data_IF_422503527277
#
_entry.id   IF_422503527277
#
_cell.length_a   1.000
_cell.length_b   1.000
_cell.length_c   1.000
_cell.angle_alpha   90.00
_cell.angle_beta   90.00
_cell.angle_gamma   90.00
#
_symmetry.space_group_name_H-M   'P 1'
#
loop_
_entity.id
_entity.type
_entity.pdbx_description
1 polymer ?
#
# COMPACT_ATOMS: atom_id res chain seq x y z
N UNK A 1 16.05 -6.32 -32.23
CA UNK A 1 15.58 -7.40 -32.36
C UNK A 1 16.76 -8.87 -32.15
N UNK A 2 17.83 -8.83 -32.60
CA UNK A 2 18.54 -9.92 -31.80
C UNK A 2 18.32 -10.74 -31.05
N UNK A 3 17.56 -10.10 -29.67
CA UNK A 3 17.43 -11.26 -28.77
C UNK A 3 15.96 -11.92 -28.72
N UNK A 4 14.79 -11.69 -29.56
CA UNK A 4 13.74 -12.00 -30.24
C UNK A 4 14.00 -13.22 -30.78
N UNK A 5 14.79 -13.14 -31.89
CA UNK A 5 15.07 -14.07 -32.95
C UNK A 5 15.42 -15.05 -31.80
N UNK A 6 16.80 -15.14 -31.23
CA UNK A 6 17.32 -16.31 -30.21
C UNK A 6 16.23 -16.50 -29.78
N UNK A 7 15.43 -16.52 -28.66
CA UNK A 7 14.10 -16.60 -28.02
C UNK A 7 12.95 -17.17 -29.03
N UNK A 8 12.60 -17.19 -30.16
CA UNK A 8 11.91 -17.91 -31.33
C UNK A 8 12.45 -18.82 -31.67
N UNK A 9 13.97 -19.11 -32.05
CA UNK A 9 14.70 -20.07 -32.51
C UNK A 9 14.40 -21.47 -31.53
N UNK A 10 14.64 -20.85 -30.32
CA UNK A 10 14.68 -21.64 -28.95
C UNK A 10 13.35 -21.91 -28.62
N UNK A 11 12.52 -21.27 -28.89
CA UNK A 11 10.96 -22.05 -28.64
C UNK A 11 10.39 -22.91 -29.71
N UNK A 12 11.02 -22.88 -30.58
CA UNK A 12 10.82 -23.53 -31.49
C UNK A 12 11.34 -24.64 -31.82
N UNK A 13 12.63 -24.93 -31.50
CA UNK A 13 13.34 -26.00 -31.32
C UNK A 13 12.87 -27.02 -29.84
N UNK A 14 12.20 -26.48 -29.32
CA UNK A 14 11.35 -26.69 -27.52
C UNK A 14 10.44 -26.84 -27.41
N UNK A 15 9.86 -27.03 -28.90
CA UNK A 15 8.12 -26.57 -28.91
C UNK A 15 8.03 -25.66 -27.49
N UNK A 16 8.24 -24.57 -27.09
CA UNK A 16 7.88 -23.83 -26.18
C UNK A 16 6.97 -22.71 -26.54
N UNK A 17 5.53 -22.54 -26.29
CA UNK A 17 4.52 -21.66 -26.44
C UNK A 17 4.62 -20.70 -26.16
N UNK A 18 4.91 -19.01 -25.58
CA UNK A 18 4.62 -18.28 -24.91
C UNK A 18 3.56 -18.22 -23.99
N UNK A 19 3.83 -17.96 -22.99
CA UNK A 19 2.06 -17.75 -22.29
C UNK A 19 2.72 -16.77 -21.66
N UNK A 20 1.44 -16.23 -21.17
CA UNK A 20 1.74 -14.85 -20.02
C UNK A 20 1.62 -15.61 -18.77
N UNK A 21 2.36 -14.59 -17.79
CA UNK A 21 2.70 -15.12 -16.21
C UNK A 21 0.88 -15.18 -15.34
N UNK A 22 0.58 -15.93 -15.07
CA UNK A 22 -0.74 -16.19 -14.73
C UNK A 22 -0.23 -16.51 -12.73
N UNK A 23 0.68 -15.73 -12.59
CA UNK A 23 1.16 -15.74 -10.89
C UNK A 23 0.38 -14.75 -9.95
N UNK A 24 -0.62 -15.29 -8.76
CA UNK A 24 -1.16 -14.29 -8.22
C UNK A 24 0.05 -13.47 -7.10
N UNK A 25 0.21 -12.38 -7.53
CA UNK A 25 0.99 -11.32 -6.41
C UNK A 25 0.98 -11.35 -4.96
N UNK A 26 1.59 -12.65 -4.51
CA UNK A 26 1.65 -12.69 -3.07
C UNK A 26 2.53 -11.63 -2.22
N UNK A 27 1.91 -10.82 -1.79
CA UNK A 27 2.01 -9.31 -1.03
C UNK A 27 2.71 -10.31 0.35
N UNK A 28 4.37 -10.30 0.12
CA UNK A 28 5.03 -10.27 1.63
C UNK A 28 4.55 -10.55 2.85
N UNK A 29 3.67 -8.79 3.03
CA UNK A 29 3.42 -8.54 4.10
C UNK A 29 2.37 -8.96 4.68
N UNK A 30 1.07 -9.54 3.61
CA UNK A 30 0.36 -10.34 4.26
C UNK A 30 0.98 -12.02 4.97
N UNK A 31 1.96 -12.46 4.61
CA UNK A 31 1.83 -13.71 5.09
C UNK A 31 2.13 -13.56 6.53
N UNK A 32 2.48 -12.51 6.87
CA UNK A 32 1.98 -12.18 8.77
C UNK A 32 0.55 -12.38 9.26
N UNK A 33 -0.05 -11.70 8.45
CA UNK A 33 -1.33 -11.20 8.62
C UNK A 33 -2.16 -12.61 8.28
N UNK A 34 -1.82 -13.21 7.48
CA UNK A 34 -3.30 -14.94 7.42
C UNK A 34 -2.44 -15.76 8.26
N UNK A 35 -1.46 -15.60 9.41
CA UNK A 35 -1.22 -16.22 10.56
C UNK A 35 -2.13 -15.97 11.77
N UNK A 36 -2.65 -14.77 11.78
CA UNK A 36 -3.44 -14.01 12.27
C UNK A 36 -4.78 -14.50 12.29
N UNK A 37 -4.96 -14.64 10.94
CA UNK A 37 -6.71 -14.97 10.35
C UNK A 37 -7.38 -16.31 10.83
N UNK A 38 -6.82 -17.12 11.16
CA UNK A 38 -7.33 -18.55 10.89
C UNK A 38 -7.58 -18.69 12.33
N UNK A 39 -7.88 -18.02 13.47
CA UNK A 39 -8.40 -17.83 14.39
C UNK A 39 -9.58 -16.56 15.08
N UNK A 40 -10.50 -16.29 14.32
CA UNK A 40 -11.89 -15.27 14.60
C UNK A 40 -12.85 -15.16 13.91
N UNK A 41 -14.07 -16.71 13.72
CA UNK A 41 -14.54 -16.71 13.03
C UNK A 41 -15.90 -16.77 14.58
N UNK A 42 -15.97 -15.39 15.14
CA UNK A 42 -16.40 -15.32 16.51
C UNK A 42 -17.42 -13.57 16.68
N UNK A 43 -18.36 -13.49 16.13
CA UNK A 43 -20.05 -12.63 16.05
C UNK A 43 -19.44 -11.84 17.50
N UNK A 44 -19.65 -10.43 16.70
CA UNK A 44 -20.83 -9.64 17.23
C UNK A 44 -20.06 -8.43 18.11
N UNK A 45 -20.23 -6.88 17.77
CA UNK A 45 -20.76 -5.82 18.46
C UNK A 45 -20.01 -4.94 18.72
N UNK A 46 -19.81 -3.47 18.14
CA UNK A 46 -19.43 -2.79 19.25
C UNK A 46 -19.23 -1.48 18.28
N UNK A 47 -19.57 -0.65 18.06
CA UNK A 47 -19.61 0.88 17.73
C UNK A 47 -18.40 1.54 18.78
N UNK A 48 -17.43 1.71 17.98
CA UNK A 48 -16.63 3.37 18.66
C UNK A 48 -15.90 4.02 17.72
N UNK A 49 -16.71 4.63 16.76
CA UNK A 49 -16.45 5.64 15.87
C UNK A 49 -15.71 6.88 16.75
N UNK A 50 -14.84 6.23 17.42
CA UNK A 50 -13.76 7.81 18.36
C UNK A 50 -13.81 8.70 17.14
N UNK A 51 -14.94 9.70 17.08
CA UNK A 51 -14.73 10.91 16.73
C UNK A 51 -13.64 11.55 17.87
N UNK A 52 -12.25 11.45 17.00
CA UNK A 52 -11.53 12.47 17.88
C UNK A 52 -11.10 13.55 16.51
N UNK A 53 -11.69 14.21 17.10
CA UNK A 53 -11.27 15.99 16.15
C UNK A 53 -11.38 16.18 15.11
N UNK A 54 -12.71 15.89 14.63
CA UNK A 54 -13.03 17.00 13.82
C UNK A 54 -12.21 18.21 13.50
N UNK A 55 -10.88 17.79 13.13
CA UNK A 55 -10.32 19.71 12.84
C UNK A 55 -10.84 20.27 11.79
N UNK A 56 -11.97 20.32 11.77
CA UNK A 56 -12.66 21.39 11.13
C UNK A 56 -11.13 22.39 11.02
N UNK A 57 -10.63 22.55 9.77
CA UNK A 57 -9.68 23.65 9.52
C UNK A 57 -9.68 23.03 8.51
N UNK A 58 -10.88 24.12 7.43
CA UNK A 58 -10.30 24.78 5.69
C UNK A 58 -9.17 24.88 5.25
N UNK A 59 -8.72 23.80 5.43
CA UNK A 59 -7.00 23.66 4.90
C UNK A 59 -7.50 23.48 3.74
N UNK A 60 -7.43 24.68 2.80
CA UNK A 60 -7.44 24.61 0.74
C UNK A 60 -6.73 23.46 0.87
N UNK A 61 -6.86 23.05 -0.12
CA UNK A 61 -6.34 21.66 -0.90
C UNK A 61 -4.31 21.97 -0.88
N UNK A 62 -4.70 23.28 -0.61
CA UNK A 62 -2.76 23.19 -1.29
C UNK A 62 -1.63 23.12 0.32
N UNK A 63 -2.72 23.20 1.46
CA UNK A 63 -2.62 23.10 2.72
C UNK A 63 -2.57 21.86 2.91
N UNK A 64 -2.98 20.79 2.78
CA UNK A 64 -3.17 19.26 2.67
C UNK A 64 -2.08 19.04 2.19
N UNK A 65 -2.19 19.28 1.06
CA UNK A 65 -1.00 18.81 0.18
C UNK A 65 0.45 19.07 0.43
N UNK A 66 0.86 20.34 1.27
CA UNK A 66 1.99 20.36 2.05
C UNK A 66 1.99 19.41 3.34
N UNK A 67 1.09 19.06 3.76
CA UNK A 67 1.36 18.43 5.04
C UNK A 67 1.67 17.37 4.96
N UNK A 68 0.78 16.25 3.66
CA UNK A 68 0.75 14.81 3.09
C UNK A 68 2.48 14.69 2.33
N UNK A 69 3.41 15.62 2.35
CA UNK A 69 4.72 16.26 1.64
C UNK A 69 5.78 15.77 2.76
N UNK A 70 5.24 16.81 3.78
CA UNK A 70 5.70 16.98 5.14
C UNK A 70 5.74 15.29 6.00
N UNK A 71 4.76 14.71 5.82
CA UNK A 71 4.48 13.53 6.80
C UNK A 71 4.80 12.46 5.75
N UNK A 72 5.30 12.25 3.87
CA UNK A 72 5.76 11.45 3.48
C UNK A 72 7.91 11.70 3.95
N UNK A 73 8.12 12.96 4.13
CA UNK A 73 9.40 13.01 4.19
C UNK A 73 9.84 12.57 5.74
N UNK A 74 8.97 12.55 6.56
CA UNK A 74 9.18 11.99 7.48
C UNK A 74 9.30 10.25 7.97
N UNK A 75 8.18 10.17 6.99
CA UNK A 75 7.74 8.59 7.24
C UNK A 75 9.39 8.06 6.47
N UNK A 76 9.61 8.60 5.30
CA UNK A 76 10.80 8.14 4.51
C UNK A 76 12.07 8.36 5.48
N UNK A 77 12.28 9.01 6.43
CA UNK A 77 13.29 9.21 7.77
C UNK A 77 13.01 8.30 8.52
N UNK A 78 11.69 7.99 8.69
CA UNK A 78 12.07 6.86 9.92
C UNK A 78 12.04 5.47 9.30
N UNK A 79 11.70 5.17 7.75
CA UNK A 79 12.08 4.09 6.96
C UNK A 79 13.47 3.72 6.74
N UNK A 80 14.10 5.02 7.25
CA UNK A 80 15.71 5.29 6.78
C UNK A 80 16.22 4.55 7.99
N UNK A 81 15.51 5.06 9.09
CA UNK A 81 16.19 4.49 10.42
C UNK A 81 15.74 3.58 10.91
N UNK A 82 15.02 1.83 10.35
CA UNK A 82 14.59 1.28 10.50
C UNK A 82 13.66 1.18 11.57
N UNK A 83 13.06 2.12 11.67
CA UNK A 83 11.96 2.70 12.85
C UNK A 83 10.23 2.31 12.41
N UNK A 84 10.23 0.70 11.96
CA UNK A 84 8.91 0.79 10.83
C UNK A 84 7.71 0.86 11.73
N UNK A 85 7.31 0.90 13.22
CA UNK A 85 6.35 1.18 13.93
C UNK A 85 6.09 2.54 13.73
N UNK A 86 6.65 3.37 13.99
CA UNK A 86 6.32 4.60 13.72
C UNK A 86 6.09 5.43 12.06
N UNK A 87 7.35 4.77 11.17
CA UNK A 87 6.71 4.78 9.55
C UNK A 87 5.36 4.30 9.47
N UNK A 88 4.58 3.03 9.97
CA UNK A 88 3.62 2.75 9.82
C UNK A 88 2.61 3.08 10.57
N UNK A 89 2.81 4.02 10.95
CA UNK A 89 1.60 5.28 12.18
C UNK A 89 1.47 6.53 10.93
N UNK A 90 2.70 7.04 10.36
CA UNK A 90 2.67 8.09 9.59
C UNK A 90 2.08 7.73 8.18
N UNK A 91 2.24 6.55 7.80
CA UNK A 91 1.75 5.83 6.87
C UNK A 91 0.34 5.77 6.50
N UNK A 92 -0.69 5.39 7.85
CA UNK A 92 -1.86 5.70 8.26
C UNK A 92 -2.68 6.92 7.77
N UNK A 93 -2.06 7.81 8.56
CA UNK A 93 -2.36 9.27 8.92
C UNK A 93 -2.09 9.78 7.45
N UNK A 94 -1.43 9.36 6.68
CA UNK A 94 -1.15 9.87 5.25
C UNK A 94 -2.17 8.97 4.30
N UNK A 95 -2.85 7.68 4.48
CA UNK A 95 -3.80 7.66 3.80
C UNK A 95 -5.19 8.12 4.44
N UNK A 96 -5.28 8.78 5.63
CA UNK A 96 -6.39 9.13 5.87
C UNK A 96 -6.43 10.90 5.54
N UNK A 97 -5.15 11.51 5.15
CA UNK A 97 -5.21 12.85 4.65
C UNK A 97 -5.27 12.88 3.31
N UNK A 98 -4.96 11.74 2.55
CA UNK A 98 -5.37 11.67 1.31
C UNK A 98 -6.77 10.97 0.63
N UNK A 99 -7.26 10.24 1.54
CA UNK A 99 -8.82 10.02 1.32
C UNK A 99 -9.90 11.16 1.62
N UNK A 100 -9.56 12.06 2.95
CA UNK A 100 -9.47 13.76 3.22
C UNK A 100 -9.65 14.16 1.95
N UNK A 101 -8.22 14.97 1.67
CA UNK A 101 -8.37 15.38 -0.31
C UNK A 101 -8.99 15.30 -1.25
N UNK A 102 -9.11 13.51 -1.38
CA UNK A 102 -10.22 12.81 -2.51
C UNK A 102 -11.50 13.68 -2.04
N UNK A 103 -12.20 13.45 -0.91
CA UNK A 103 -13.14 13.76 -0.44
C UNK A 103 -13.76 15.23 -0.50
N UNK A 104 -12.65 16.02 -0.43
CA UNK A 104 -12.46 17.66 -0.41
C UNK A 104 -12.07 18.25 -1.61
N UNK A 105 -11.75 17.68 -2.93
CA UNK A 105 -11.82 17.54 -4.25
C UNK A 105 -12.70 17.48 -5.37
#
# INVERSE_FOLDING_TARGET
>A
ERRREKQQKYNEEHGITPQGLNKKVVDILALGQNIAKTKAKGKGKGRSTAKAGIVELDMTPKALQQKIHELEGQMMQHAQNLEFEEAAQIRDQLHQLRELFIAAS
#
